data_IF_460152806304
#
_entry.id   IF_460152806304
#
_cell.length_a   1.000
_cell.length_b   1.000
_cell.length_c   1.000
_cell.angle_alpha   90.00
_cell.angle_beta   90.00
_cell.angle_gamma   90.00
#
_symmetry.space_group_name_H-M   'P 1'
#
loop_
_entity.id
_entity.type
_entity.pdbx_description
1 polymer ?
#
# COMPACT_ATOMS: atom_id res chain seq x y z
N UNK A 1 -10.23 13.44 -9.84
CA UNK A 1 -11.08 13.10 -9.38
C UNK A 1 -11.31 11.43 -9.46
N UNK A 2 -11.18 10.55 -9.44
CA UNK A 2 -10.43 9.45 -9.68
C UNK A 2 -9.94 9.05 -8.44
N UNK A 3 -8.52 9.72 -8.62
CA UNK A 3 -7.52 9.76 -7.28
C UNK A 3 -8.69 10.65 -6.02
N UNK A 4 -9.29 11.36 -6.10
CA UNK A 4 -9.66 12.00 -4.67
C UNK A 4 -10.86 10.87 -4.50
N UNK A 5 -11.67 10.17 -5.51
CA UNK A 5 -12.44 9.13 -4.85
C UNK A 5 -12.09 7.91 -4.32
N UNK A 6 -10.74 7.39 -4.43
CA UNK A 6 -9.81 6.39 -4.17
C UNK A 6 -9.46 6.81 -2.58
N UNK A 7 -8.78 8.04 -2.47
CA UNK A 7 -8.27 9.25 -1.32
C UNK A 7 -9.66 8.74 -0.35
N UNK A 8 -10.57 9.45 -0.90
CA UNK A 8 -11.82 9.59 0.28
C UNK A 8 -12.82 8.15 0.73
N UNK A 9 -13.16 7.04 -0.41
CA UNK A 9 -13.70 6.68 0.27
C UNK A 9 -13.33 4.83 0.06
N UNK A 10 -11.86 4.88 -0.81
CA UNK A 10 -11.30 3.38 -1.17
C UNK A 10 -10.78 2.95 -0.39
N UNK A 11 -11.22 1.53 -0.45
CA UNK A 11 -11.02 0.39 0.69
C UNK A 11 -10.24 -0.73 0.01
N UNK A 12 -9.29 -1.16 0.80
CA UNK A 12 -8.41 -2.92 0.00
C UNK A 12 -9.20 -4.21 0.83
N UNK A 13 -10.20 -3.59 2.12
CA UNK A 13 -10.94 -4.71 3.16
C UNK A 13 -12.39 -3.85 3.36
N UNK A 14 -12.83 -4.95 3.47
CA UNK A 14 -14.15 -4.56 3.81
C UNK A 14 -14.44 -3.41 4.99
N UNK A 15 -15.01 -2.56 5.22
CA UNK A 15 -15.25 -1.79 6.04
C UNK A 15 -16.06 -2.05 7.62
N UNK A 16 -15.90 -1.70 8.61
CA UNK A 16 -17.18 -1.59 9.36
C UNK A 16 -18.91 -1.33 8.77
N UNK A 17 -18.01 0.73 8.48
CA UNK A 17 -19.14 1.29 8.34
C UNK A 17 -18.89 1.33 6.61
N UNK A 18 -19.90 0.98 4.92
CA UNK A 18 -19.27 1.83 3.92
C UNK A 18 -19.49 2.72 3.47
N UNK A 19 -18.84 3.70 3.05
CA UNK A 19 -18.74 4.88 2.80
C UNK A 19 -19.18 5.51 1.32
N UNK A 20 -20.13 6.55 1.20
CA UNK A 20 -20.56 6.82 -0.05
C UNK A 20 -19.63 8.77 -0.20
N UNK A 21 -19.98 8.23 -2.07
CA UNK A 21 -19.63 10.11 -2.06
C UNK A 21 -19.88 10.10 -3.17
N UNK A 22 -20.64 11.36 -3.39
CA UNK A 22 -21.82 12.13 -4.25
C UNK A 22 -20.27 12.72 -5.44
N UNK A 23 -20.50 12.54 -6.92
CA UNK A 23 -19.14 12.97 -7.81
C UNK A 23 -20.74 13.22 -8.79
N UNK A 24 -20.05 15.00 -9.23
CA UNK A 24 -20.54 15.50 -10.24
C UNK A 24 -19.60 15.16 -11.52
N UNK A 25 -20.90 15.14 -12.75
CA UNK A 25 -20.30 15.07 -13.68
C UNK A 25 -20.99 15.44 -14.96
N UNK A 26 -20.71 15.08 -16.16
CA UNK A 26 -21.38 15.40 -17.15
C UNK A 26 -21.88 13.93 -17.66
N UNK A 27 -22.86 13.74 -17.63
CA UNK A 27 -23.47 12.71 -18.81
C UNK A 27 -23.02 12.45 -19.96
N UNK A 28 -22.49 11.49 -20.88
CA UNK A 28 -22.37 11.25 -21.73
C UNK A 28 -23.09 11.27 -23.27
N UNK A 29 -24.49 10.59 -22.90
CA UNK A 29 -25.54 10.52 -23.29
C UNK A 29 -26.69 11.58 -23.53
N UNK A 30 -26.67 12.24 -22.35
CA UNK A 30 -27.74 13.28 -22.47
C UNK A 30 -27.12 14.67 -22.36
N UNK A 31 -25.56 14.69 -22.71
CA UNK A 31 -24.76 15.95 -22.04
C UNK A 31 -25.28 16.84 -20.76
N UNK A 32 -26.27 16.34 -19.87
CA UNK A 32 -26.68 17.03 -19.16
C UNK A 32 -25.87 16.74 -17.94
N UNK A 33 -25.66 18.04 -16.91
CA UNK A 33 -24.45 17.79 -15.54
C UNK A 33 -25.95 16.41 -14.63
N UNK A 34 -24.96 15.56 -13.93
CA UNK A 34 -25.40 14.65 -13.53
C UNK A 34 -24.63 14.17 -12.20
N UNK A 35 -25.23 13.99 -11.05
CA UNK A 35 -24.89 13.83 -9.92
C UNK A 35 -25.05 12.05 -9.71
N UNK A 36 -23.98 11.63 -9.39
CA UNK A 36 -23.82 9.88 -9.23
C UNK A 36 -22.83 9.70 -7.53
N UNK A 37 -23.90 8.81 -7.06
CA UNK A 37 -23.54 8.77 -5.57
C UNK A 37 -22.53 7.45 -6.05
N UNK A 38 -21.12 7.33 -5.48
CA UNK A 38 -20.71 6.23 -5.70
C UNK A 38 -20.15 5.08 -3.82
N UNK A 39 -20.27 4.02 -4.02
CA UNK A 39 -20.14 3.47 -2.51
C UNK A 39 -18.39 2.93 -2.32
N UNK A 40 -18.21 2.86 -1.33
CA UNK A 40 -16.71 2.15 -1.65
C UNK A 40 -16.77 0.64 -1.65
N UNK A 41 -17.64 -0.01 -2.08
CA UNK A 41 -17.76 -1.34 -2.18
C UNK A 41 -17.09 -1.26 -3.63
N UNK A 42 -17.95 -0.32 -4.44
CA UNK A 42 -17.14 -0.60 -5.77
C UNK A 42 -16.33 0.14 -6.17
N UNK A 43 -15.79 1.06 -5.06
CA UNK A 43 -14.13 1.22 -5.69
C UNK A 43 -13.48 0.01 -5.12
N UNK A 44 -13.78 -0.59 -3.94
CA UNK A 44 -13.06 -1.76 -3.84
C UNK A 44 -12.87 -2.84 -5.04
N UNK A 45 -14.04 -2.93 -5.66
CA UNK A 45 -14.02 -3.66 -6.62
C UNK A 45 -13.16 -3.31 -7.91
N UNK A 46 -12.55 -2.18 -7.88
CA UNK A 46 -12.16 -1.98 -9.15
C UNK A 46 -10.76 -1.71 -8.92
N UNK A 47 -10.77 -1.64 -7.13
CA UNK A 47 -9.07 -2.33 -6.72
C UNK A 47 -8.96 -3.45 -6.87
N UNK A 48 -9.48 -4.38 -6.86
CA UNK A 48 -9.14 -5.42 -6.91
C UNK A 48 -7.93 -6.23 -7.63
N UNK A 49 -8.14 -5.93 -8.98
CA UNK A 49 -6.52 -6.27 -9.76
C UNK A 49 -5.86 -5.73 -9.31
N UNK A 50 -5.51 -4.44 -9.29
CA UNK A 50 -4.17 -3.60 -9.03
C UNK A 50 -3.76 -4.47 -7.43
N UNK A 51 -5.00 -4.59 -6.56
CA UNK A 51 -4.34 -4.86 -5.33
C UNK A 51 -3.83 -6.49 -5.41
N UNK A 52 -4.48 -7.82 -6.31
CA UNK A 52 -4.15 -8.85 -6.27
C UNK A 52 -2.44 -8.89 -6.82
N UNK A 53 -1.85 -7.94 -8.05
CA UNK A 53 -0.79 -7.99 -8.73
C UNK A 53 0.20 -6.98 -7.40
N UNK A 54 -0.18 -6.50 -6.10
CA UNK A 54 0.72 -6.21 -5.81
C UNK A 54 0.94 -7.39 -4.66
N UNK A 55 0.01 -8.43 -4.45
CA UNK A 55 -0.36 -9.00 -3.27
C UNK A 55 1.01 -10.27 -3.84
N UNK A 56 0.97 -10.83 -5.57
CA UNK A 56 1.05 -11.02 -5.70
C UNK A 56 2.81 -11.22 -5.80
N UNK A 57 2.83 -9.80 -6.28
CA UNK A 57 4.51 -9.52 -6.33
C UNK A 57 5.28 -9.49 -4.95
N UNK A 58 4.29 -9.19 -3.37
CA UNK A 58 4.75 -9.80 -2.34
C UNK A 58 5.02 -11.71 -2.35
N UNK A 59 4.01 -12.12 -2.35
CA UNK A 59 4.53 -13.69 -2.27
C UNK A 59 5.16 -14.14 -3.22
N UNK A 60 5.69 -13.75 -4.14
CA UNK A 60 6.84 -14.04 -5.04
C UNK A 60 7.95 -13.50 -4.25
N UNK A 61 8.24 -12.55 -3.72
CA UNK A 61 9.08 -11.96 -2.94
C UNK A 61 9.77 -12.71 -1.49
N UNK A 62 8.64 -13.28 -0.53
CA UNK A 62 8.58 -14.07 0.45
C UNK A 62 9.20 -15.12 -0.22
N UNK A 63 8.90 -16.17 -1.34
CA UNK A 63 9.22 -17.34 -1.69
C UNK A 63 10.34 -17.46 -2.18
N UNK A 64 11.15 -16.63 -2.10
CA UNK A 64 12.51 -16.31 -2.70
C UNK A 64 13.51 -15.72 -1.45
N UNK A 65 12.52 -15.33 -0.47
CA UNK A 65 13.59 -14.79 0.69
C UNK A 65 14.14 -16.15 1.55
N UNK A 66 15.15 -15.88 1.34
CA UNK A 66 16.27 -17.25 2.46
C UNK A 66 15.83 -17.04 4.05
N UNK A 67 15.47 -18.52 4.22
CA UNK A 67 15.28 -19.32 4.91
C UNK A 67 15.69 -18.13 6.72
N UNK A 68 16.83 -17.71 6.46
CA UNK A 68 17.51 -17.12 7.99
C UNK A 68 16.74 -15.94 7.69
N UNK A 69 16.47 -15.21 6.62
CA UNK A 69 15.33 -14.02 6.93
C UNK A 69 14.03 -14.18 7.14
N UNK A 70 13.50 -15.60 6.80
CA UNK A 70 12.44 -15.73 6.72
C UNK A 70 11.64 -15.88 8.27
N UNK A 71 12.65 -16.20 8.81
CA UNK A 71 12.45 -16.17 10.33
C UNK A 71 12.26 -14.85 11.38
N UNK A 72 13.41 -13.95 10.78
CA UNK A 72 12.64 -12.75 11.29
C UNK A 72 11.79 -11.69 11.14
N UNK A 73 10.81 -12.20 9.92
CA UNK A 73 9.34 -11.68 9.20
C UNK A 73 8.53 -12.30 10.13
N UNK A 74 8.74 -13.63 10.59
CA UNK A 74 7.74 -14.19 11.36
C UNK A 74 7.25 -13.02 12.23
N UNK A 75 8.75 -12.54 13.71
CA UNK A 75 8.59 -11.71 14.41
C UNK A 75 8.07 -10.76 14.33
N UNK A 76 8.75 -9.93 13.54
CA UNK A 76 9.42 -8.55 12.90
C UNK A 76 8.08 -7.73 12.00
N UNK A 77 7.43 -8.80 11.00
CA UNK A 77 6.65 -8.59 9.97
C UNK A 77 6.50 -7.93 8.72
N UNK A 78 5.95 -6.98 8.26
CA UNK A 78 6.33 -6.37 7.14
C UNK A 78 5.90 -5.02 7.10
N UNK A 79 6.48 -3.80 6.67
CA UNK A 79 6.41 -2.36 6.79
C UNK A 79 6.16 -2.01 5.61
N UNK A 80 4.78 -1.20 5.62
CA UNK A 80 4.41 -0.38 4.77
C UNK A 80 4.75 1.06 4.58
N UNK A 81 5.52 1.34 3.49
CA UNK A 81 5.11 2.66 3.08
C UNK A 81 4.85 3.22 2.17
N UNK A 82 5.00 4.46 1.38
CA UNK A 82 4.66 5.53 0.58
C UNK A 82 2.88 5.39 0.39
N UNK A 83 2.54 6.27 -0.43
CA UNK A 83 0.80 6.70 -0.62
C UNK A 83 0.01 5.53 -0.73
N UNK A 84 0.35 4.08 -1.19
CA UNK A 84 -0.13 3.10 -2.00
C UNK A 84 -0.73 2.46 -0.32
N UNK A 85 0.18 2.59 0.64
CA UNK A 85 0.63 1.91 2.04
C UNK A 85 -1.00 2.49 2.79
N UNK A 86 -1.58 3.86 2.46
CA UNK A 86 -2.45 4.71 3.11
C UNK A 86 -4.02 4.16 2.63
N UNK A 87 -4.17 3.22 1.72
CA UNK A 87 -5.78 2.81 1.45
C UNK A 87 -5.94 2.02 2.44
N UNK A 88 -7.14 2.19 2.71
CA UNK A 88 -7.76 1.81 3.90
C UNK A 88 -7.87 0.10 4.33
N UNK A 89 -7.44 -0.81 5.23
CA UNK A 89 -7.65 -1.75 5.45
C UNK A 89 -6.10 -2.72 4.31
N UNK A 90 -5.50 -2.05 3.69
CA UNK A 90 -4.44 -2.88 3.10
C UNK A 90 -3.49 -3.49 3.98
N UNK A 91 -3.30 -2.95 5.03
CA UNK A 91 -2.53 -3.57 6.01
C UNK A 91 -3.29 -5.15 6.69
N UNK A 92 -4.42 -5.17 6.79
CA UNK A 92 -5.38 -6.20 7.02
C UNK A 92 -5.46 -7.31 5.57
N UNK A 93 -5.51 -6.97 4.77
CA UNK A 93 -5.49 -7.46 3.19
C UNK A 93 -4.41 -8.16 3.00
N UNK A 94 -2.86 -7.88 3.35
CA UNK A 94 -1.56 -8.20 3.61
C UNK A 94 -1.51 -8.98 4.24
N UNK A 95 -2.32 -8.65 5.95
CA UNK A 95 -1.57 -9.86 6.91
C UNK A 95 -2.55 -11.25 6.49
N UNK A 96 -3.77 -10.81 6.22
CA UNK A 96 -4.53 -12.15 5.60
C UNK A 96 -4.12 -13.09 4.34
N UNK A 97 -3.47 -12.46 3.53
CA UNK A 97 -2.84 -13.30 2.74
C UNK A 97 -1.43 -13.94 3.12
N UNK A 98 -0.36 -13.41 3.78
CA UNK A 98 0.77 -13.78 4.06
C UNK A 98 1.17 -14.30 5.34
N UNK A 99 -0.29 -14.09 6.59
CA UNK A 99 -0.05 -14.53 7.92
C UNK A 99 1.12 -14.08 8.76
N UNK A 100 1.39 -12.95 7.65
CA UNK A 100 2.72 -12.21 8.60
C UNK A 100 2.16 -10.62 9.76
N UNK A 101 2.77 -10.49 10.43
CA UNK A 101 2.17 -9.09 11.04
C UNK A 101 2.80 -8.12 10.17
N UNK A 102 1.82 -6.67 9.92
CA UNK A 102 2.02 -5.53 9.22
C UNK A 102 1.71 -4.57 9.59
N UNK A 103 2.48 -3.67 9.73
CA UNK A 103 3.41 -2.34 9.79
C UNK A 103 3.05 -1.53 8.86
N UNK A 104 1.97 -0.11 9.40
CA UNK A 104 2.54 1.23 8.42
C UNK A 104 3.50 1.64 9.28
N UNK A 105 4.60 2.64 8.45
CA UNK A 105 5.46 3.23 8.77
C UNK A 105 4.64 4.76 9.49
N UNK A 106 5.65 5.04 10.35
CA UNK A 106 4.58 6.30 11.36
C UNK A 106 4.37 7.28 10.49
N UNK A 107 5.10 7.78 9.18
CA UNK A 107 4.58 8.82 8.10
C UNK A 107 5.24 8.09 7.05
N UNK A 108 4.13 7.20 6.38
CA UNK A 108 4.54 6.68 5.15
C UNK A 108 5.09 7.12 3.87
N UNK A 109 4.15 8.55 4.02
CA UNK A 109 4.32 9.58 2.74
C UNK A 109 6.05 9.91 2.56
N UNK A 110 6.88 10.60 3.80
CA UNK A 110 8.00 10.93 4.15
C UNK A 110 9.15 9.91 4.19
N UNK A 111 8.51 8.45 4.86
CA UNK A 111 9.85 7.42 4.90
C UNK A 111 10.96 7.34 4.20
N UNK A 112 10.39 6.98 2.93
CA UNK A 112 12.06 6.69 1.98
C UNK A 112 12.69 8.19 2.10
N UNK A 113 12.01 9.43 1.88
CA UNK A 113 12.85 10.52 2.26
C UNK A 113 13.33 10.40 3.02
N UNK A 114 13.04 10.20 4.44
CA UNK A 114 13.78 10.27 5.78
C UNK A 114 14.94 9.10 5.52
N UNK A 115 14.41 8.19 4.94
CA UNK A 115 15.68 7.00 5.45
C UNK A 115 16.63 7.70 4.01
N UNK A 116 16.91 7.96 3.28
CA UNK A 116 17.35 8.43 2.51
C UNK A 116 18.42 9.59 3.49
N UNK A 117 17.82 10.86 3.73
CA UNK A 117 18.30 11.63 4.54
C UNK A 117 19.28 11.01 6.35
N UNK A 118 19.09 10.04 6.22
CA UNK A 118 19.35 9.41 7.55
C UNK A 118 20.88 8.65 7.21
N UNK A 119 20.67 8.35 5.46
CA UNK A 119 21.98 7.29 4.97
C UNK A 119 22.75 8.26 4.61
N UNK A 120 22.92 9.42 3.83
CA UNK A 120 23.24 10.37 3.71
C UNK A 120 24.24 10.74 5.15
N UNK A 121 23.61 10.95 6.32
CA UNK A 121 24.24 11.50 7.61
C UNK A 121 25.44 10.15 8.03
N UNK A 122 25.17 9.17 7.73
CA UNK A 122 25.83 7.83 8.10
C UNK A 122 26.48 7.93 6.61
N UNK A 123 27.17 8.67 5.66
CA UNK A 123 27.40 7.63 4.56
C UNK A 123 28.79 7.11 4.47
N UNK A 124 29.42 7.44 5.62
CA UNK A 124 30.82 6.54 5.83
C UNK A 124 30.87 5.16 6.86
N UNK A 125 29.66 5.56 7.10
CA UNK A 125 29.10 3.74 7.75
C UNK A 125 28.77 3.07 6.59
N UNK A 126 27.82 3.52 5.73
CA UNK A 126 27.36 2.55 4.53
C UNK A 126 28.23 2.49 3.40
N UNK A 127 29.52 3.21 3.34
CA UNK A 127 30.49 2.78 1.82
C UNK A 127 31.63 1.98 2.60
N UNK A 128 31.50 1.46 4.28
CA UNK A 128 32.05 0.50 4.98
C UNK A 128 31.20 -0.81 4.54
N UNK A 129 30.30 -1.02 4.92
CA UNK A 129 29.13 -2.18 4.81
C UNK A 129 29.31 -2.41 3.77
N UNK A 130 28.68 -1.88 2.35
CA UNK A 130 28.90 -2.18 0.74
C UNK A 130 29.85 -2.06 0.72
N UNK A 131 31.33 -2.19 0.65
CA UNK A 131 32.22 -2.78 0.61
C UNK A 131 32.33 -3.90 0.84
N UNK A 132 32.14 -4.91 1.57
CA UNK A 132 31.52 -6.01 2.29
C UNK A 132 30.85 -6.92 1.76
N UNK A 133 29.73 -5.59 0.95
CA UNK A 133 28.75 -6.90 0.58
C UNK A 133 29.24 -7.06 -1.17
N UNK A 134 30.18 -7.84 -1.44
CA UNK A 134 30.82 -8.33 -2.39
C UNK A 134 30.44 -9.68 -2.25
N UNK A 135 28.98 -9.48 -4.00
CA UNK A 135 28.28 -10.82 -4.04
C UNK A 135 28.64 -11.57 -5.15
#
# INVERSE_FOLDING_TARGET
>A
TAEEIKIRIGSAFPLEQELTMDVKGRDLGSGLPKTLTIRSEEVREALQEPLSSILESIRITLERCPPELASDLVDRGLVMAGGGSLIRGIDRLVAGETGLPVHLADDPMSAVAEGTGRVLQEIEFLKRVATNAKY
#
